data_IF_405654799321
#
_entry.id   IF_405654799321
#
_cell.length_a   1.000
_cell.length_b   1.000
_cell.length_c   1.000
_cell.angle_alpha   90.00
_cell.angle_beta   90.00
_cell.angle_gamma   90.00
#
_symmetry.space_group_name_H-M   'P 1'
#
loop_
_entity.id
_entity.type
_entity.pdbx_description
1 polymer ?
#
# COMPACT_ATOMS: atom_id res chain seq x y z
N UNK A 1 4.70 16.17 -0.99
CA UNK A 1 4.18 16.36 0.54
C UNK A 1 3.14 16.96 1.18
N UNK A 2 2.26 16.24 1.63
CA UNK A 2 1.12 17.05 2.08
C UNK A 2 0.99 17.88 3.03
N UNK A 3 0.26 18.10 3.43
CA UNK A 3 0.28 19.71 4.61
C UNK A 3 0.95 19.25 6.42
N UNK A 4 1.12 17.79 6.74
CA UNK A 4 1.84 17.38 8.22
C UNK A 4 2.59 16.56 7.97
N UNK A 5 3.95 16.54 6.72
CA UNK A 5 4.74 15.78 6.33
C UNK A 5 4.79 13.74 5.99
N UNK A 6 3.19 13.47 6.21
CA UNK A 6 3.05 12.15 5.68
C UNK A 6 2.89 12.43 4.50
N UNK A 7 3.69 10.84 3.64
CA UNK A 7 2.65 10.81 2.27
C UNK A 7 1.68 11.05 1.69
N UNK A 8 1.35 11.49 0.64
CA UNK A 8 0.17 11.16 0.28
C UNK A 8 -0.38 10.40 -0.86
N UNK A 9 -0.84 9.13 -0.32
CA UNK A 9 -0.69 7.78 -1.88
C UNK A 9 -1.68 8.37 -3.09
N UNK A 10 -2.83 9.52 -2.99
CA UNK A 10 -3.37 10.01 -3.83
C UNK A 10 -2.82 10.77 -5.19
N UNK A 11 -1.76 11.78 -5.21
CA UNK A 11 -0.90 12.19 -5.43
C UNK A 11 0.40 11.74 -5.94
N UNK A 12 0.78 10.54 -5.65
CA UNK A 12 1.75 9.66 -5.44
C UNK A 12 1.32 8.51 -7.63
N UNK A 13 2.61 9.02 -7.99
CA UNK A 13 2.72 8.66 -9.57
C UNK A 13 2.26 6.76 -9.14
N UNK A 14 2.87 6.37 -8.21
CA UNK A 14 2.81 5.08 -8.04
C UNK A 14 1.73 4.60 -7.54
N UNK A 15 0.85 5.24 -7.26
CA UNK A 15 -1.20 4.72 -6.77
C UNK A 15 -1.50 4.65 -7.71
N UNK A 16 -1.71 2.98 -7.76
CA UNK A 16 -2.90 2.38 -8.64
C UNK A 16 -4.33 2.20 -7.66
N UNK A 17 -5.46 2.40 -8.52
CA UNK A 17 -6.63 2.15 -7.68
C UNK A 17 -7.47 0.88 -8.01
N UNK A 18 -7.99 0.32 -7.06
CA UNK A 18 -8.92 -1.10 -7.35
C UNK A 18 -10.38 -1.02 -7.10
N UNK A 19 -11.01 -1.28 -8.67
CA UNK A 19 -12.11 -1.21 -9.17
C UNK A 19 -13.28 -1.41 -7.91
N UNK A 20 -14.02 -0.61 -7.76
CA UNK A 20 -15.22 -0.83 -6.59
C UNK A 20 -14.77 -0.56 -4.99
N UNK A 21 -13.44 -0.08 -4.94
CA UNK A 21 -12.89 -0.02 -3.87
C UNK A 21 -12.61 1.70 -3.35
N UNK A 22 -12.38 2.31 -2.13
CA UNK A 22 -11.60 3.32 -1.82
C UNK A 22 -10.45 2.97 -1.62
N UNK A 23 -9.81 1.97 -1.43
CA UNK A 23 -8.26 1.90 -1.31
C UNK A 23 -7.27 1.68 -2.40
N UNK A 24 -5.89 1.97 -2.33
CA UNK A 24 -4.85 1.90 -2.98
C UNK A 24 -4.29 0.72 -3.26
N UNK A 25 -3.75 0.29 -4.33
CA UNK A 25 -2.49 -0.50 -4.41
C UNK A 25 -1.73 0.46 -4.77
N UNK A 26 -0.20 0.24 -4.33
CA UNK A 26 1.11 0.63 -4.51
C UNK A 26 1.83 -0.24 -5.80
N UNK A 27 2.54 -0.15 -7.36
CA UNK A 27 3.12 -0.01 -8.35
C UNK A 27 4.42 -0.10 -7.97
N UNK A 28 5.20 0.68 -6.85
CA UNK A 28 6.47 0.87 -7.35
C UNK A 28 7.50 0.13 -7.94
N UNK A 29 8.13 0.54 -8.60
CA UNK A 29 9.37 -0.70 -9.09
C UNK A 29 9.89 -1.42 -7.67
N UNK A 30 10.28 -1.17 -6.75
CA UNK A 30 11.10 -2.22 -5.95
C UNK A 30 9.90 -3.13 -5.19
N UNK A 31 8.36 -2.88 -5.50
CA UNK A 31 7.98 -4.11 -4.87
C UNK A 31 6.80 -4.48 -6.06
N UNK A 32 6.91 -3.69 -7.10
CA UNK A 32 6.34 -4.30 -8.23
C UNK A 32 6.35 -5.79 -9.17
N UNK A 33 7.85 -6.07 -8.39
CA UNK A 33 8.16 -7.62 -8.66
C UNK A 33 7.79 -8.84 -7.59
N UNK A 34 7.65 -8.09 -6.40
CA UNK A 34 6.83 -9.12 -5.86
C UNK A 34 5.27 -8.93 -5.91
N UNK A 35 4.61 -8.34 -6.24
CA UNK A 35 3.11 -8.30 -6.53
C UNK A 35 3.01 -9.14 -7.80
N UNK A 36 4.01 -9.44 -8.56
CA UNK A 36 3.91 -10.02 -10.32
C UNK A 36 3.89 -11.77 -10.02
N UNK A 37 4.12 -12.35 -8.88
CA UNK A 37 4.04 -13.59 -8.51
C UNK A 37 2.98 -13.98 -8.28
N UNK A 38 2.21 -14.91 -9.06
CA UNK A 38 1.06 -15.40 -9.48
C UNK A 38 0.71 -15.90 -7.91
N UNK A 39 1.14 -16.64 -7.06
CA UNK A 39 0.97 -17.55 -6.10
C UNK A 39 0.82 -16.29 -4.71
N UNK A 40 1.70 -15.25 -4.82
CA UNK A 40 1.97 -14.09 -3.95
C UNK A 40 0.60 -13.52 -3.71
N UNK A 41 -0.02 -13.51 -5.20
CA UNK A 41 -1.31 -12.63 -5.20
C UNK A 41 -2.55 -13.22 -4.79
N UNK A 42 -2.69 -15.11 -5.15
CA UNK A 42 -3.68 -15.55 -4.14
C UNK A 42 -3.06 -15.44 -2.51
N UNK A 43 -2.12 -15.44 -2.06
CA UNK A 43 -2.02 -15.53 -0.93
C UNK A 43 -2.28 -13.79 0.31
N UNK A 44 -2.24 -13.21 -1.10
CA UNK A 44 -2.51 -11.84 -0.31
C UNK A 44 -4.04 -11.64 -0.63
N UNK A 45 -4.92 -11.97 -1.43
CA UNK A 45 -6.35 -12.48 -2.04
C UNK A 45 -6.82 -13.00 -0.21
N UNK A 46 -6.08 -14.81 -0.26
CA UNK A 46 -6.76 -15.07 0.97
C UNK A 46 -6.20 -14.60 2.08
N UNK A 47 -5.40 -13.63 2.51
CA UNK A 47 -4.97 -12.91 3.76
C UNK A 47 -6.01 -11.93 3.67
N UNK A 48 -6.31 -11.05 2.60
CA UNK A 48 -7.20 -9.87 3.28
C UNK A 48 -8.88 -10.01 3.21
N UNK A 49 -9.24 -11.49 3.80
CA UNK A 49 -10.11 -11.78 5.04
C UNK A 49 -9.92 -11.44 5.57
N UNK A 50 -9.38 -11.03 6.49
CA UNK A 50 -9.08 -10.52 8.03
C UNK A 50 -8.88 -12.12 9.02
N UNK A 51 -8.65 -12.97 8.51
CA UNK A 51 -8.81 -14.27 8.96
C UNK A 51 -7.16 -14.77 9.30
N UNK A 52 -6.01 -13.81 8.56
CA UNK A 52 -4.59 -13.88 8.96
C UNK A 52 -4.24 -12.24 9.29
N UNK A 53 -3.11 -12.26 9.97
CA UNK A 53 -2.42 -10.50 9.86
C UNK A 53 -1.91 -9.99 8.48
N UNK A 54 -2.47 -8.74 7.98
CA UNK A 54 -2.10 -8.24 6.87
C UNK A 54 -0.56 -8.79 6.20
N UNK A 55 -0.50 -8.95 5.28
CA UNK A 55 0.84 -9.13 4.56
C UNK A 55 1.78 -7.85 4.02
N UNK A 56 2.48 -7.93 4.79
CA UNK A 56 2.84 -6.35 4.55
C UNK A 56 4.60 -6.71 3.96
N UNK A 57 4.50 -6.67 2.66
CA UNK A 57 5.25 -7.23 1.63
C UNK A 57 6.64 -6.46 1.18
N UNK A 58 7.79 -6.31 0.99
CA UNK A 58 8.04 -5.12 1.07
C UNK A 58 8.56 -3.88 1.73
N UNK A 59 7.95 -3.95 2.68
CA UNK A 59 7.61 -2.81 3.64
C UNK A 59 9.15 -2.13 4.14
N UNK A 60 10.13 -2.99 4.15
CA UNK A 60 11.53 -2.96 4.54
C UNK A 60 12.22 -1.97 2.98
N UNK A 61 11.56 -1.92 2.11
CA UNK A 61 12.57 -2.01 0.90
C UNK A 61 12.24 -0.07 0.56
N UNK A 62 10.66 0.46 1.27
CA UNK A 62 10.35 1.80 1.00
C UNK A 62 10.21 2.40 2.46
N UNK A 63 10.64 1.50 3.77
CA UNK A 63 10.62 1.97 4.92
C UNK A 63 8.73 2.45 5.50
N UNK A 64 8.26 1.77 4.84
CA UNK A 64 6.77 1.96 4.94
C UNK A 64 6.54 1.62 6.61
N UNK A 65 5.80 2.30 7.00
CA UNK A 65 5.02 2.32 8.78
C UNK A 65 3.98 2.83 8.31
N UNK A 66 2.69 2.43 9.20
CA UNK A 66 1.43 2.34 9.26
C UNK A 66 1.01 2.37 10.47
N UNK A 67 -0.48 2.89 10.63
CA UNK A 67 -0.89 2.52 11.91
C UNK A 67 -1.65 1.33 12.43
N UNK A 68 -0.98 0.86 13.44
CA UNK A 68 -1.57 -0.55 14.03
C UNK A 68 -2.96 -0.96 14.13
N UNK A 69 -3.45 0.09 14.23
CA UNK A 69 -5.28 -0.02 14.48
C UNK A 69 -5.78 -0.55 12.94
N UNK A 70 -5.13 0.17 11.49
CA UNK A 70 -5.51 -0.38 10.43
C UNK A 70 -4.74 -1.17 9.98
N UNK A 71 -3.45 -1.53 10.26
CA UNK A 71 -3.51 -3.09 10.55
C UNK A 71 -3.59 -4.18 10.64
N UNK A 72 -4.10 -3.89 12.29
CA UNK A 72 -4.75 -5.05 12.73
C UNK A 72 -6.24 -5.56 12.41
N UNK A 73 -6.57 -4.32 11.87
CA UNK A 73 -8.68 -4.36 11.02
C UNK A 73 -8.26 -5.33 9.58
N UNK A 74 -7.10 -5.30 9.14
CA UNK A 74 -7.03 -5.96 7.76
C UNK A 74 -7.67 -4.09 7.07
N UNK A 75 -7.27 -3.02 7.12
CA UNK A 75 -7.59 -1.94 6.18
C UNK A 75 -6.42 -1.60 5.63
N UNK A 76 -5.33 -1.89 6.17
CA UNK A 76 -3.86 -1.65 5.74
C UNK A 76 -3.02 -3.53 5.24
N UNK A 77 -2.95 -3.40 3.97
CA UNK A 77 -2.70 -4.73 3.56
C UNK A 77 -1.90 -4.07 1.94
N UNK A 78 -0.68 -3.56 2.47
CA UNK A 78 0.20 -2.82 1.45
C UNK A 78 1.24 -3.74 1.03
N UNK A 79 1.52 -3.65 -0.46
CA UNK A 79 0.91 -2.81 -1.09
C UNK A 79 -0.04 -2.89 -2.02
N UNK A 80 -1.04 -4.12 -1.96
CA UNK A 80 -1.94 -5.03 -2.55
C UNK A 80 -3.25 -3.92 -2.63
N UNK A 81 -3.82 -3.78 -1.04
CA UNK A 81 -4.83 -3.21 -0.84
C UNK A 81 -4.74 -2.47 0.50
N UNK A 82 -4.63 -1.52 0.58
CA UNK A 82 -4.68 -0.49 1.73
C UNK A 82 -4.92 0.93 1.09
N UNK A 83 -6.17 1.74 2.71
CA UNK A 83 -6.34 2.60 2.96
C UNK A 83 -4.89 3.54 3.43
N UNK A 84 -4.95 4.89 2.36
CA UNK A 84 -3.92 5.55 2.51
C UNK A 84 -4.05 6.57 3.99
N UNK A 85 -5.46 6.39 4.12
CA UNK A 85 -5.02 6.80 5.82
C UNK A 85 -4.41 6.42 6.98
N UNK A 86 -4.12 5.19 6.68
CA UNK A 86 -3.45 4.72 7.74
C UNK A 86 -1.89 4.60 7.30
N UNK A 87 -1.63 4.94 6.15
CA UNK A 87 -0.09 5.22 6.23
C UNK A 87 0.73 6.16 6.77
N UNK A 88 1.39 5.91 7.87
CA UNK A 88 2.34 6.95 8.47
C UNK A 88 4.18 7.48 7.89
N UNK A 89 4.23 6.91 7.34
CA UNK A 89 5.71 6.78 6.69
C UNK A 89 6.04 6.14 5.08
N UNK A 90 6.52 6.48 4.28
CA UNK A 90 6.57 6.00 3.23
C UNK A 90 7.89 7.06 2.07
N UNK A 91 9.09 6.10 1.74
CA UNK A 91 10.13 6.82 1.30
C UNK A 91 10.30 6.59 -0.21
N UNK A 92 9.19 5.61 -0.74
CA UNK A 92 9.01 5.82 -2.49
C UNK A 92 7.74 6.71 -2.90
N UNK A 93 7.97 8.02 -2.15
CA UNK A 93 6.91 8.85 -2.52
C UNK A 93 7.29 9.61 -4.09
N UNK A 94 6.21 9.57 -5.03
CA UNK A 94 6.92 9.87 -6.29
C UNK A 94 5.57 10.96 -6.53
N UNK A 95 5.87 12.50 -6.71
CA UNK A 95 4.36 13.16 -7.09
C UNK A 95 4.11 13.01 -8.57
N UNK A 96 2.58 12.73 -8.67
CA UNK A 96 2.55 12.93 -9.89
C UNK A 96 2.97 14.32 -10.75
N UNK A 97 3.23 14.55 -12.01
CA UNK A 97 3.44 15.62 -12.10
C UNK A 97 2.15 16.21 -12.77
N UNK A 98 2.01 16.99 -12.44
CA UNK A 98 0.90 18.18 -12.73
C UNK A 98 0.97 18.84 -14.13
N UNK A 99 0.35 18.31 -15.16
CA UNK A 99 0.52 18.59 -16.36
C UNK A 99 -0.92 19.88 -16.65
#
# INVERSE_FOLDING_TARGET
MSENGKPDCYKCEHRGTLPGSEHSKCTHPLVADLVRDPLFNLAATLASVGRVAPVQVGADKLNIRANYHGIKRGWFNWPMNFDPTWLEQCEGFTPKETV
#
